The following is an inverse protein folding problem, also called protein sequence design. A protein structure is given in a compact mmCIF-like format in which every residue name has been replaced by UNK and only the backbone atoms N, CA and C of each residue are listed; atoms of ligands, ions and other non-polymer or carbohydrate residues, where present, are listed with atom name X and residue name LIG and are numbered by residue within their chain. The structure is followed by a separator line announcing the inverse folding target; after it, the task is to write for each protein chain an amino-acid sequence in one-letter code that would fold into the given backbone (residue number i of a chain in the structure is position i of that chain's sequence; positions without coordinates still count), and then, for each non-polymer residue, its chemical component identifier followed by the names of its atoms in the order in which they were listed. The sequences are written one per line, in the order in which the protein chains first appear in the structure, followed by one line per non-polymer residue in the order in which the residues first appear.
data_IF_828609942176
#
_entry.id   IF_828609942176
#
_cell.length_a   1.000
_cell.length_b   1.000
_cell.length_c   1.000
_cell.angle_alpha   90.00
_cell.angle_beta   90.00
_cell.angle_gamma   90.00
#
_symmetry.space_group_name_H-M   'P 1'
#
loop_
_entity.id
_entity.type
_entity.pdbx_description
1 polymer ?
#
# COMPACT_ATOMS: atom_id res chain seq x y z
N UNK A 1 -28.03 44.43 -18.47
CA UNK A 1 -28.02 43.15 -19.00
C UNK A 1 -26.19 42.92 -18.28
N UNK A 2 -26.19 42.33 -16.99
CA UNK A 2 -24.70 41.67 -16.81
C UNK A 2 -24.48 40.54 -17.60
N UNK A 3 -23.35 40.05 -17.77
CA UNK A 3 -22.87 39.18 -18.31
C UNK A 3 -21.08 38.78 -17.29
N UNK A 4 -21.15 37.92 -16.54
CA UNK A 4 -20.08 37.59 -15.65
C UNK A 4 -19.19 36.75 -16.92
N UNK A 5 -17.68 37.66 -17.51
CA UNK A 5 -17.04 36.86 -17.94
C UNK A 5 -16.95 35.94 -17.19
N UNK A 6 -16.38 34.81 -16.63
CA UNK A 6 -15.72 33.73 -15.94
C UNK A 6 -14.47 33.86 -16.39
N UNK A 7 -13.56 34.20 -15.92
CA UNK A 7 -12.32 34.36 -16.24
C UNK A 7 -11.49 32.97 -15.72
N UNK A 8 -11.19 32.15 -16.51
CA UNK A 8 -11.05 30.65 -16.66
C UNK A 8 -9.25 31.22 -16.08
N UNK A 9 -9.53 30.73 -14.67
CA UNK A 9 -7.99 30.80 -14.08
C UNK A 9 -7.18 29.69 -14.91
N UNK A 10 -6.41 30.16 -15.20
CA UNK A 10 -5.01 29.82 -16.02
C UNK A 10 -4.36 28.89 -15.45
N UNK A 11 -4.27 27.76 -16.12
CA UNK A 11 -3.55 26.22 -15.44
C UNK A 11 -2.07 26.85 -15.63
N UNK A 12 -1.57 26.85 -14.35
CA UNK A 12 -0.23 27.29 -13.46
C UNK A 12 -0.02 26.22 -12.85
N UNK A 13 -0.11 24.88 -12.78
CA UNK A 13 0.17 24.01 -12.02
C UNK A 13 0.94 22.53 -12.79
N UNK A 14 2.11 22.91 -13.63
CA UNK A 14 2.97 22.47 -14.39
C UNK A 14 4.39 22.42 -13.83
N UNK A 15 4.93 22.95 -12.77
CA UNK A 15 5.99 22.51 -12.25
C UNK A 15 6.82 22.38 -10.95
N UNK A 16 6.34 21.17 -10.46
CA UNK A 16 6.49 20.74 -9.29
C UNK A 16 6.28 19.49 -9.43
N UNK A 17 6.59 18.86 -10.13
CA UNK A 17 6.03 17.57 -10.26
C UNK A 17 7.51 16.09 -9.59
N UNK A 18 7.04 15.47 -8.90
CA UNK A 18 7.62 14.43 -8.11
C UNK A 18 8.40 14.63 -7.61
N UNK A 19 8.22 14.83 -5.58
CA UNK A 19 9.14 14.85 -4.74
C UNK A 19 8.90 13.74 -3.98
N UNK A 20 7.75 13.19 -3.94
CA UNK A 20 7.36 12.03 -2.89
C UNK A 20 6.27 10.85 -3.39
N UNK A 21 7.62 9.75 -4.16
CA UNK A 21 7.13 8.65 -4.76
C UNK A 21 6.05 7.78 -4.23
N UNK A 22 6.16 7.93 -2.63
CA UNK A 22 5.51 7.07 -1.60
C UNK A 22 6.44 5.44 -1.79
N UNK A 23 7.47 5.94 -1.98
CA UNK A 23 8.70 4.79 -1.26
C UNK A 23 9.61 5.10 -1.03
N UNK A 24 10.30 4.26 0.21
CA UNK A 24 11.07 4.52 1.18
C UNK A 24 12.07 5.59 1.14
N UNK A 25 11.88 6.88 1.64
CA UNK A 25 12.70 7.99 1.73
C UNK A 25 12.17 8.64 0.86
N UNK A 26 11.29 8.93 0.69
CA UNK A 26 10.44 9.41 -0.61
C UNK A 26 9.08 9.72 -0.16
N UNK A 27 8.84 10.09 0.90
CA UNK A 27 7.33 10.10 1.74
C UNK A 27 7.08 11.47 2.01
N UNK A 28 5.74 12.14 1.59
CA UNK A 28 5.24 13.28 2.10
C UNK A 28 4.55 12.72 3.41
N UNK A 29 4.23 14.03 4.66
CA UNK A 29 4.32 13.83 6.15
C UNK A 29 2.97 12.86 5.96
N UNK A 30 1.68 12.87 4.65
CA UNK A 30 0.41 12.55 4.69
C UNK A 30 1.04 10.51 4.17
N UNK A 31 1.75 10.83 3.91
CA UNK A 31 2.25 9.14 3.20
C UNK A 31 2.99 8.76 4.54
N UNK A 32 3.85 9.52 4.88
CA UNK A 32 4.26 8.67 6.41
C UNK A 32 3.12 8.52 7.64
N UNK A 33 2.23 9.25 7.57
CA UNK A 33 1.05 8.83 8.59
C UNK A 33 0.26 8.12 7.63
N UNK A 34 0.22 7.95 6.93
CA UNK A 34 -0.84 6.23 6.65
C UNK A 34 0.13 5.55 6.64
N UNK A 35 1.47 5.30 6.00
CA UNK A 35 2.47 4.03 6.81
C UNK A 35 2.30 3.75 8.29
N UNK A 36 2.34 4.93 9.17
CA UNK A 36 2.49 4.22 11.10
C UNK A 36 0.80 4.34 11.44
N UNK A 37 0.12 4.79 11.08
CA UNK A 37 -1.34 4.10 10.95
C UNK A 37 -1.62 2.47 10.63
N UNK A 38 -1.05 2.29 9.64
CA UNK A 38 -0.77 0.79 9.36
C UNK A 38 -0.63 0.04 10.09
N UNK A 39 0.98 0.64 10.22
CA UNK A 39 1.89 0.35 11.08
C UNK A 39 0.90 -0.71 12.43
N UNK A 40 0.77 0.62 13.29
CA UNK A 40 0.05 0.67 14.54
C UNK A 40 -0.83 -0.38 14.19
N UNK A 41 -2.36 0.04 13.40
CA UNK A 41 -2.95 -1.08 13.40
C UNK A 41 -2.96 -2.57 13.16
N UNK A 42 -1.66 -2.68 12.81
CA UNK A 42 -1.25 -4.65 12.35
C UNK A 42 -0.71 -5.07 13.58
N UNK A 43 -0.23 -4.05 14.77
CA UNK A 43 -0.23 -4.29 16.02
C UNK A 43 -0.98 -4.32 17.41
N UNK A 44 -2.18 -3.54 17.49
CA UNK A 44 -3.26 -3.58 17.56
C UNK A 44 -3.90 -4.59 17.78
N UNK A 45 -4.71 -5.16 16.52
CA UNK A 45 -4.90 -6.54 16.23
C UNK A 45 -4.54 -7.60 15.89
N UNK A 46 -3.44 -7.23 16.26
CA UNK A 46 -2.20 -8.59 16.29
C UNK A 46 -2.17 -9.62 15.14
N UNK A 47 -2.52 -8.89 13.63
CA UNK A 47 -3.06 -9.37 12.08
C UNK A 47 -1.74 -10.18 11.90
N UNK A 48 -0.59 -9.97 12.29
CA UNK A 48 0.70 -10.73 11.77
C UNK A 48 1.84 -10.38 13.04
N UNK A 49 2.55 -11.62 13.35
CA UNK A 49 3.65 -11.10 13.94
C UNK A 49 4.77 -11.79 13.05
N UNK A 50 4.67 -11.76 11.95
CA UNK A 50 5.80 -12.15 10.66
C UNK A 50 6.81 -10.62 10.55
N UNK A 51 7.76 -10.60 10.26
CA UNK A 51 8.72 -10.00 10.54
C UNK A 51 9.25 -9.26 8.88
N UNK A 52 8.61 -9.90 8.00
CA UNK A 52 8.69 -10.26 6.49
C UNK A 52 7.86 -8.86 6.12
N UNK A 53 7.20 -8.26 6.72
CA UNK A 53 6.33 -7.10 6.69
C UNK A 53 6.91 -5.78 6.53
N UNK A 54 8.14 -5.44 6.56
CA UNK A 54 8.79 -4.25 6.27
C UNK A 54 7.98 -3.18 5.75
N UNK A 55 8.72 -1.89 5.67
CA UNK A 55 8.26 -0.47 5.36
C UNK A 55 8.09 -0.62 4.27
N UNK A 56 9.04 -1.14 2.24
CA UNK A 56 9.21 -1.84 1.66
C UNK A 56 7.87 -2.22 1.44
N UNK A 57 7.69 -3.51 2.05
CA UNK A 57 6.54 -4.34 1.82
C UNK A 57 5.19 -3.79 2.08
N UNK A 58 5.08 -3.06 2.87
CA UNK A 58 3.99 -2.23 3.74
C UNK A 58 3.29 -0.77 2.90
N UNK A 59 4.41 0.17 2.13
CA UNK A 59 4.30 0.86 1.48
C UNK A 59 3.43 0.10 -0.05
N UNK A 60 3.76 -1.26 -0.56
CA UNK A 60 3.07 -1.54 -1.75
C UNK A 60 1.71 -1.59 -1.42
N UNK A 61 0.81 -1.67 -0.66
CA UNK A 61 -0.03 -1.61 0.26
C UNK A 61 -0.68 0.18 0.16
N UNK A 62 0.04 0.44 0.94
CA UNK A 62 -0.46 2.09 0.51
C UNK A 62 -0.25 2.79 -0.81
N UNK A 63 0.43 2.32 -1.42
CA UNK A 63 0.34 2.97 -3.02
C UNK A 63 -0.47 2.48 -3.93
N UNK A 64 -1.19 1.08 -3.57
CA UNK A 64 -2.16 0.13 -4.25
C UNK A 64 -3.38 1.00 -4.09
N UNK A 65 -3.33 1.44 -3.25
CA UNK A 65 -4.98 2.35 -2.44
C UNK A 65 -4.95 3.85 -1.87
N UNK A 66 -3.88 4.52 -2.91
CA UNK A 66 -3.54 5.79 -3.04
C UNK A 66 -3.03 6.74 -1.72
N UNK A 67 -2.71 5.80 -0.42
CA UNK A 67 -2.74 6.16 0.96
C UNK A 67 -3.81 6.31 1.50
N UNK A 68 -4.78 6.44 1.44
CA UNK A 68 -6.05 6.30 1.78
C UNK A 68 -6.38 4.94 2.66
N UNK A 69 -6.21 5.40 4.30
CA UNK A 69 -5.53 4.68 5.03
C UNK A 69 -7.01 3.23 5.54
N UNK A 70 -7.75 3.71 4.94
CA UNK A 70 -9.15 2.79 5.44
C UNK A 70 -9.19 1.63 4.38
N UNK A 71 -9.09 2.31 2.87
CA UNK A 71 -8.64 0.98 2.12
C UNK A 71 -7.52 0.35 2.06
N UNK A 72 -6.79 0.54 2.71
CA UNK A 72 -5.27 0.46 3.00
C UNK A 72 -5.27 -0.55 3.46
N UNK A 73 -5.77 -0.85 5.62
CA UNK A 73 -6.10 -1.22 6.06
C UNK A 73 -7.13 -2.54 5.71
N UNK A 74 -8.23 -2.07 4.97
CA UNK A 74 -9.27 -3.39 4.87
C UNK A 74 -8.69 -4.25 3.81
N UNK A 75 -7.76 -3.89 2.67
CA UNK A 75 -6.90 -5.05 1.64
C UNK A 75 -5.85 -5.44 2.50
N UNK A 76 -4.77 -4.69 3.78
CA UNK A 76 -3.88 -5.52 4.01
C UNK A 76 -4.73 -7.18 4.94
N UNK A 77 -5.41 -6.24 5.35
CA UNK A 77 -6.46 -7.75 6.57
C UNK A 77 -7.35 -9.08 5.66
N UNK A 78 -7.57 -8.34 4.89
CA UNK A 78 -8.04 -9.33 3.53
C UNK A 78 -6.90 -10.35 3.15
N UNK A 79 -5.65 -9.72 2.79
CA UNK A 79 -4.43 -10.59 2.77
C UNK A 79 -4.19 -11.34 3.37
N UNK A 80 -4.40 -11.00 4.41
CA UNK A 80 -3.72 -11.71 5.65
C UNK A 80 -4.23 -13.03 5.79
N UNK A 81 -5.68 -12.95 5.90
CA UNK A 81 -6.72 -13.74 6.09
C UNK A 81 -6.64 -14.46 4.90
N UNK A 82 -6.38 -14.13 3.67
CA UNK A 82 -6.31 -15.04 2.62
C UNK A 82 -5.13 -16.22 2.57
N UNK A 83 -3.99 -15.66 3.23
CA UNK A 83 -2.86 -16.47 3.42
C UNK A 83 -2.95 -17.73 4.30
N UNK A 84 -3.28 -17.08 5.60
CA UNK A 84 -3.59 -18.02 6.45
C UNK A 84 -4.72 -19.03 5.85
N UNK A 85 -5.81 -18.37 5.46
CA UNK A 85 -6.84 -19.68 5.09
C UNK A 85 -6.47 -20.65 3.77
N UNK A 86 -5.30 -20.52 2.45
CA UNK A 86 -4.64 -21.12 2.21
C UNK A 86 -3.14 -21.53 2.57
N UNK A 87 -3.01 -21.18 3.88
CA UNK A 87 -1.63 -22.00 4.39
C UNK A 87 -0.59 -21.66 3.63
N UNK A 88 -0.48 -20.65 2.84
CA UNK A 88 0.84 -19.77 2.22
C UNK A 88 1.95 -19.94 2.55
N UNK A 89 2.02 -19.31 4.31
CA UNK A 89 3.39 -19.26 5.07
C UNK A 89 3.74 -21.24 4.70
N UNK A 90 3.19 -21.90 4.37
CA UNK A 90 3.82 -22.93 4.56
C UNK A 90 3.84 -24.10 3.39
N UNK A 91 3.51 -23.12 1.91
CA UNK A 91 3.67 -23.66 1.10
C UNK A 91 4.73 -24.37 0.34
N UNK A 92 5.49 -24.09 1.08
CA UNK A 92 7.63 -24.52 0.80
C UNK A 92 7.23 -25.99 1.19
N UNK A 93 6.65 -26.24 1.89
CA UNK A 93 6.92 -27.42 2.45
C UNK A 93 5.47 -28.61 1.75
N UNK A 94 4.34 -27.82 1.49
CA UNK A 94 3.63 -29.18 0.64
C UNK A 94 3.46 -28.94 -0.75
N UNK A 95 4.63 -28.23 -1.39
CA UNK A 95 4.59 -28.44 -2.91
C UNK A 95 5.89 -29.16 -2.75
N UNK A 96 5.86 -30.16 -3.47
CA UNK A 96 6.77 -30.98 -4.37
C UNK A 96 7.59 -30.49 -5.64
N UNK A 97 8.18 -29.94 -5.84
CA UNK A 97 8.64 -29.07 -7.26
C UNK A 97 9.67 -29.97 -7.88
N UNK A 98 9.59 -31.42 -7.01
CA UNK A 98 10.81 -32.28 -7.64
C UNK A 98 10.18 -32.72 -9.18
N UNK A 99 9.44 -33.06 -9.60
CA UNK A 99 8.49 -33.69 -10.73
C UNK A 99 8.06 -32.39 -11.57
N UNK A 100 8.20 -31.21 -11.44
CA UNK A 100 7.87 -30.30 -12.43
C UNK A 100 8.76 -30.62 -13.78
N UNK A 101 8.15 -30.84 -14.90
CA UNK A 101 9.32 -30.88 -16.18
C UNK A 101 9.58 -29.60 -16.23
N UNK A 102 11.26 -29.85 -16.21
CA UNK A 102 12.05 -28.92 -16.81
C UNK A 102 11.59 -28.32 -18.60
N UNK A 103 11.68 -27.13 -18.48
CA UNK A 103 11.46 -26.53 -19.74
C UNK A 103 12.82 -25.94 -20.69
#
# INVERSE_FOLDING_TARGET
KMGLFGKKKKKEDSKEEQKFTGEVGCLSESQETCLSQLKQHIVENQLTTSDRFDDYYLLRFCRARFFKIKDVIKMFKEFIKWREENEVDYAFIRFDLSNIPKV
#
